data_IF_979442638338
#
_entry.id   IF_979442638338
#
_cell.length_a   1.000
_cell.length_b   1.000
_cell.length_c   1.000
_cell.angle_alpha   90.00
_cell.angle_beta   90.00
_cell.angle_gamma   90.00
#
_symmetry.space_group_name_H-M   'P 1'
#
loop_
_entity.id
_entity.type
_entity.pdbx_description
1 polymer ?
#
# COMPACT_ATOMS: atom_id res chain seq x y z
N UNK A 1 21.95 -3.28 12.72
CA UNK A 1 21.90 -2.67 11.15
C UNK A 1 20.93 -3.07 10.01
N UNK A 2 20.45 -1.87 9.07
CA UNK A 2 19.26 -1.77 8.73
C UNK A 2 19.79 -2.89 7.38
N UNK A 3 18.81 -3.33 7.14
CA UNK A 3 19.02 -4.24 5.71
C UNK A 3 17.33 -4.44 5.21
N UNK A 4 17.30 -4.32 4.17
CA UNK A 4 15.96 -4.69 3.42
C UNK A 4 16.42 -5.49 2.26
N UNK A 5 15.50 -6.56 2.28
CA UNK A 5 15.44 -7.16 0.74
C UNK A 5 13.83 -7.37 0.71
N UNK A 6 13.69 -7.22 -0.66
CA UNK A 6 12.42 -6.95 -1.68
C UNK A 6 12.14 -7.57 -2.96
N UNK A 7 12.39 -9.01 -2.99
CA UNK A 7 11.81 -9.40 -4.68
C UNK A 7 10.13 -9.31 -4.27
N UNK A 8 10.37 -9.30 -6.30
CA UNK A 8 8.87 -9.38 -6.27
C UNK A 8 9.10 -9.69 -7.83
N UNK A 9 7.79 -10.83 -8.20
CA UNK A 9 7.41 -11.73 -8.79
C UNK A 9 6.49 -10.75 -9.62
N UNK A 10 6.26 -10.79 -11.11
CA UNK A 10 5.62 -9.95 -11.69
C UNK A 10 5.55 -10.58 -12.94
N UNK A 11 3.70 -11.58 -13.31
CA UNK A 11 3.28 -12.11 -14.35
C UNK A 11 2.09 -10.96 -15.34
N UNK A 12 2.42 -11.21 -16.68
CA UNK A 12 2.21 -10.34 -17.81
C UNK A 12 0.83 -11.26 -18.20
N UNK A 13 -0.23 -10.86 -18.24
CA UNK A 13 -0.96 -11.26 -18.96
C UNK A 13 -1.61 -10.48 -19.91
N UNK A 14 -1.23 -10.32 -21.61
CA UNK A 14 -1.31 -9.77 -22.30
C UNK A 14 -0.75 -8.85 -22.61
N UNK A 15 -0.56 -7.49 -23.03
CA UNK A 15 -0.10 -6.26 -23.37
C UNK A 15 -0.40 -5.00 -22.24
N UNK A 16 -1.54 -5.50 -21.49
CA UNK A 16 -1.79 -4.17 -20.98
C UNK A 16 -2.52 -4.57 -19.27
N UNK A 17 -2.34 -5.75 -18.78
CA UNK A 17 -2.55 -6.81 -17.72
C UNK A 17 -1.26 -7.04 -16.86
N UNK A 18 -1.32 -6.95 -15.78
CA UNK A 18 -0.10 -7.64 -14.89
C UNK A 18 -0.49 -8.02 -13.37
N UNK A 19 -0.04 -9.15 -12.78
CA UNK A 19 -0.11 -9.39 -11.71
C UNK A 19 1.33 -9.20 -10.94
N UNK A 20 1.43 -8.67 -9.78
CA UNK A 20 2.71 -8.30 -9.31
C UNK A 20 2.51 -8.91 -8.05
N UNK A 21 3.28 -9.71 -7.26
CA UNK A 21 3.72 -10.05 -5.98
C UNK A 21 4.53 -9.33 -5.49
N UNK A 22 4.49 -9.17 -4.21
CA UNK A 22 5.91 -8.24 -3.43
C UNK A 22 6.39 -9.20 -2.38
N UNK A 23 7.56 -9.41 -2.16
CA UNK A 23 7.71 -9.48 -0.62
C UNK A 23 8.76 -8.41 -0.45
N UNK A 24 8.62 -7.64 1.08
CA UNK A 24 9.46 -6.69 1.41
C UNK A 24 10.29 -7.69 2.96
N UNK A 25 11.32 -7.58 3.38
CA UNK A 25 11.72 -7.98 4.65
C UNK A 25 12.41 -6.74 4.92
N UNK A 26 12.37 -5.70 5.94
CA UNK A 26 12.99 -5.01 6.58
C UNK A 26 13.17 -4.85 7.64
N UNK A 27 14.48 -4.37 8.53
CA UNK A 27 15.16 -4.44 9.68
C UNK A 27 15.73 -3.04 9.54
N UNK A 28 15.45 -2.47 10.57
CA UNK A 28 15.49 -0.73 10.85
C UNK A 28 16.08 -0.71 12.38
N UNK A 29 17.06 -0.59 12.64
CA UNK A 29 17.12 -0.23 13.92
C UNK A 29 17.77 1.48 14.49
N UNK A 30 17.18 2.04 15.38
CA UNK A 30 17.62 3.57 15.72
C UNK A 30 18.58 2.98 16.89
N UNK A 31 20.11 3.80 16.72
CA UNK A 31 21.14 3.63 17.73
C UNK A 31 21.40 4.60 18.64
N UNK A 32 20.47 5.72 18.54
CA UNK A 32 20.71 6.76 19.19
C UNK A 32 19.39 6.70 20.11
N UNK A 33 19.43 6.94 21.15
CA UNK A 33 18.92 7.08 22.30
C UNK A 33 18.30 5.51 23.46
N UNK A 34 16.82 5.15 22.79
CA UNK A 34 16.23 3.89 23.79
C UNK A 34 16.43 2.74 22.63
N UNK A 35 17.36 2.64 21.74
CA UNK A 35 18.03 1.71 20.65
C UNK A 35 16.66 1.11 20.48
N UNK A 36 15.52 1.64 19.74
CA UNK A 36 14.22 1.14 19.13
C UNK A 36 14.87 0.09 17.66
N UNK A 37 14.28 -1.10 17.28
CA UNK A 37 14.19 -1.40 16.10
C UNK A 37 12.37 -1.99 15.92
N UNK A 38 12.29 -2.08 14.47
CA UNK A 38 11.53 -2.66 13.74
C UNK A 38 11.82 -3.71 12.69
N UNK A 39 11.28 -5.24 12.77
CA UNK A 39 11.34 -6.13 12.07
C UNK A 39 9.88 -5.66 11.42
N UNK A 40 9.88 -5.87 9.95
CA UNK A 40 8.76 -5.42 9.08
C UNK A 40 8.75 -6.64 7.94
N UNK A 41 7.66 -7.25 7.97
CA UNK A 41 7.35 -7.64 6.70
C UNK A 41 5.77 -7.54 6.17
N UNK A 42 6.28 -7.49 4.86
CA UNK A 42 5.31 -7.22 3.65
C UNK A 42 5.30 -8.21 2.99
N UNK A 43 3.57 -8.82 2.52
CA UNK A 43 3.02 -9.24 1.53
C UNK A 43 2.41 -8.51 0.62
N UNK A 44 2.48 -8.56 -0.61
CA UNK A 44 1.97 -7.25 -1.46
C UNK A 44 1.36 -7.81 -2.57
N UNK A 45 0.07 -7.77 -3.54
CA UNK A 45 -0.33 -8.57 -4.63
C UNK A 45 -0.89 -6.98 -5.00
N UNK A 46 -0.62 -6.92 -6.51
CA UNK A 46 -0.79 -5.75 -6.90
C UNK A 46 -1.50 -6.20 -8.88
N UNK A 47 -2.70 -5.69 -8.72
CA UNK A 47 -3.03 -6.05 -10.04
C UNK A 47 -3.36 -5.09 -11.13
N UNK A 48 -2.81 -4.75 -11.82
CA UNK A 48 -3.19 -3.83 -12.65
C UNK A 48 -3.75 -4.07 -13.95
N UNK A 49 -4.96 -3.58 -14.06
CA UNK A 49 -6.05 -3.30 -15.57
C UNK A 49 -5.95 -2.35 -16.16
N UNK A 50 -5.72 -2.58 -17.47
CA UNK A 50 -5.16 -1.38 -18.40
C UNK A 50 -5.98 -2.04 -19.64
N UNK A 51 -7.10 -1.86 -19.96
CA UNK A 51 -7.77 -1.72 -21.34
C UNK A 51 -7.87 -0.86 -22.12
N UNK A 52 -6.75 -0.47 -22.94
CA UNK A 52 -6.49 0.42 -24.08
C UNK A 52 -6.93 2.00 -22.95
N UNK A 53 -6.80 2.90 -23.58
CA UNK A 53 -6.76 4.73 -23.18
C UNK A 53 -7.89 4.89 -22.77
N UNK A 54 -8.79 4.26 -22.35
CA UNK A 54 -10.27 4.31 -21.80
C UNK A 54 -10.20 3.88 -20.53
N UNK A 55 -9.34 3.10 -20.34
CA UNK A 55 -9.82 2.47 -18.94
C UNK A 55 -8.47 1.86 -18.48
N UNK A 56 -8.52 2.53 -17.16
CA UNK A 56 -7.50 1.65 -15.93
C UNK A 56 -7.97 1.44 -14.82
N UNK A 57 -7.28 0.04 -14.21
CA UNK A 57 -7.85 0.00 -12.91
C UNK A 57 -6.62 -1.04 -12.23
N UNK A 58 -6.50 -0.47 -10.98
CA UNK A 58 -5.55 -0.58 -10.09
C UNK A 58 -5.82 -1.30 -8.98
N UNK A 59 -5.46 -2.31 -8.61
CA UNK A 59 -5.90 -2.84 -7.07
C UNK A 59 -4.81 -3.14 -6.18
N UNK A 60 -4.14 -3.28 -4.71
CA UNK A 60 -3.28 -3.59 -4.56
C UNK A 60 -3.65 -3.88 -2.85
N UNK A 61 -3.35 -4.99 -2.39
CA UNK A 61 -3.69 -5.49 -1.25
C UNK A 61 -2.19 -5.38 -0.48
N UNK A 62 -1.83 -4.95 0.59
CA UNK A 62 -0.76 -5.35 2.06
C UNK A 62 -1.06 -6.26 3.07
N UNK A 63 -0.28 -6.85 3.12
CA UNK A 63 -0.10 -7.47 4.45
C UNK A 63 1.31 -7.08 5.07
N UNK A 64 1.22 -6.87 6.38
CA UNK A 64 2.16 -5.78 6.73
C UNK A 64 2.32 -7.14 8.42
N UNK A 65 3.19 -7.77 8.68
CA UNK A 65 3.74 -7.67 10.25
C UNK A 65 4.87 -6.63 10.60
N UNK A 66 4.62 -6.00 11.66
CA UNK A 66 5.46 -5.26 12.43
C UNK A 66 5.78 -5.85 13.46
N UNK A 67 6.87 -5.86 13.83
CA UNK A 67 7.61 -6.34 15.31
C UNK A 67 8.10 -4.84 15.90
N UNK A 68 7.91 -4.01 16.06
CA UNK A 68 8.63 -2.97 17.39
C UNK A 68 8.56 -3.38 18.09
N UNK A 69 9.58 -2.85 19.06
CA UNK A 69 10.84 -2.91 19.93
C UNK A 69 11.40 -1.64 20.27
N UNK A 70 10.48 -1.15 21.72
CA UNK A 70 10.65 0.15 21.67
C UNK A 70 8.59 0.79 22.48
N UNK A 71 9.12 2.18 22.93
CA UNK A 71 8.30 2.86 22.84
C UNK A 71 6.97 2.62 22.16
N UNK A 72 5.66 2.18 22.48
CA UNK A 72 4.76 2.21 21.30
C UNK A 72 4.20 3.83 21.87
N UNK A 73 3.52 4.12 20.14
CA UNK A 73 2.74 5.45 20.25
C UNK A 73 3.55 6.90 20.49
N UNK A 74 4.76 6.46 20.19
CA UNK A 74 5.80 7.67 19.89
C UNK A 74 6.02 7.81 18.86
N UNK A 75 6.91 8.77 18.63
CA UNK A 75 6.71 9.89 17.35
C UNK A 75 7.80 8.93 16.23
N UNK A 76 8.77 7.82 17.13
CA UNK A 76 9.34 7.68 16.12
C UNK A 76 9.01 5.82 16.06
N UNK A 77 8.22 4.94 16.86
CA UNK A 77 7.18 4.38 16.13
C UNK A 77 5.98 4.89 14.75
N UNK A 78 5.68 5.51 14.99
CA UNK A 78 5.22 6.27 14.13
C UNK A 78 6.05 6.40 12.80
N UNK A 79 7.38 7.18 12.88
CA UNK A 79 7.53 6.97 11.83
C UNK A 79 7.90 5.81 11.02
N UNK A 80 8.78 4.78 11.95
CA UNK A 80 9.58 3.59 11.39
C UNK A 80 8.82 2.97 10.85
N UNK A 81 7.33 2.48 11.63
CA UNK A 81 6.18 1.92 10.96
C UNK A 81 5.74 2.57 9.89
N UNK A 82 5.92 3.84 9.29
CA UNK A 82 4.76 4.82 8.67
C UNK A 82 3.09 5.06 8.67
N UNK A 83 2.87 5.03 9.93
CA UNK A 83 1.79 5.29 10.56
C UNK A 83 1.07 3.90 10.83
N UNK A 84 1.54 2.30 10.77
CA UNK A 84 0.98 1.60 10.83
C UNK A 84 1.31 1.05 12.70
N UNK A 85 0.15 0.30 12.95
CA UNK A 85 0.49 -0.16 14.42
C UNK A 85 1.56 -1.50 13.95
N UNK A 86 2.25 -1.50 15.50
CA UNK A 86 2.81 -3.02 15.86
C UNK A 86 2.08 -4.30 15.72
N UNK A 87 2.42 -5.46 14.93
CA UNK A 87 1.47 -6.60 15.04
C UNK A 87 1.53 -6.67 13.22
N UNK A 88 -0.19 -6.88 13.24
CA UNK A 88 -0.64 -7.69 11.86
C UNK A 88 -1.20 -5.62 11.48
N UNK A 89 -0.94 -5.53 10.12
CA UNK A 89 -1.78 -4.87 9.25
C UNK A 89 -1.96 -5.12 7.56
N UNK A 90 -3.37 -4.79 7.67
CA UNK A 90 -4.03 -4.81 6.20
C UNK A 90 -4.31 -4.10 5.90
N UNK A 91 -3.30 -3.29 4.48
CA UNK A 91 -4.18 -1.83 3.50
C UNK A 91 -4.37 -2.73 2.14
N UNK A 92 -5.33 -1.95 1.65
CA UNK A 92 -5.87 -2.25 0.54
C UNK A 92 -6.46 -0.81 -0.03
N UNK A 93 -6.56 -0.52 -1.72
CA UNK A 93 -6.75 0.20 -2.32
C UNK A 93 -7.25 -0.18 -3.74
N UNK A 94 -7.61 0.64 -4.14
CA UNK A 94 -9.24 0.65 -5.36
C UNK A 94 -9.03 1.27 -6.00
N UNK A 95 -8.54 1.81 -7.40
CA UNK A 95 -8.34 2.86 -8.43
C UNK A 95 -8.26 3.09 -9.64
N UNK A 96 -9.76 3.59 -10.16
CA UNK A 96 -10.55 3.33 -11.18
C UNK A 96 -10.92 4.37 -11.45
N UNK A 97 -9.88 3.90 -13.04
CA UNK A 97 -10.17 5.81 -14.15
C UNK A 97 -10.57 5.00 -14.95
N UNK A 98 -11.81 5.82 -15.88
CA UNK A 98 -12.76 5.83 -16.87
C UNK A 98 -12.86 6.96 -17.64
N UNK A 99 -12.65 7.27 -18.78
CA UNK A 99 -13.34 8.62 -20.04
C UNK A 99 -14.49 7.91 -20.22
N UNK A 100 -15.44 8.65 -19.57
CA UNK A 100 -16.46 8.71 -19.98
C UNK A 100 -17.19 9.96 -21.25
N UNK A 101 -16.58 10.43 -21.52
CA UNK A 101 -16.37 11.17 -23.06
C UNK A 101 -15.43 11.52 -23.59
N UNK A 102 -15.51 12.61 -24.45
CA UNK A 102 -13.78 13.42 -24.81
C UNK A 102 -13.34 14.21 -24.02
N UNK A 103 -14.61 14.72 -23.13
CA UNK A 103 -14.41 15.83 -22.73
C UNK A 103 -14.81 15.66 -21.04
N UNK A 104 -14.91 14.10 -20.60
CA UNK A 104 -15.40 13.45 -19.02
C UNK A 104 -14.72 12.82 -18.60
N UNK A 105 -13.57 12.74 -17.72
CA UNK A 105 -13.28 11.82 -17.12
C UNK A 105 -13.41 11.52 -15.73
N UNK A 106 -13.41 10.29 -15.11
CA UNK A 106 -13.93 10.13 -13.68
C UNK A 106 -13.04 9.45 -13.13
N UNK A 107 -12.38 9.38 -12.29
CA UNK A 107 -11.74 8.70 -11.25
C UNK A 107 -12.12 8.58 -10.00
N UNK A 108 -11.82 7.25 -9.70
CA UNK A 108 -12.54 7.02 -8.32
C UNK A 108 -11.07 5.84 -7.40
N UNK A 109 -11.11 6.25 -6.20
CA UNK A 109 -9.98 5.54 -5.56
C UNK A 109 -10.56 5.39 -4.13
N UNK A 110 -10.39 4.60 -3.75
CA UNK A 110 -10.84 4.04 -2.40
C UNK A 110 -9.68 3.05 -1.79
N UNK A 111 -9.45 3.85 -0.25
CA UNK A 111 -8.46 2.94 0.76
C UNK A 111 -9.42 2.24 1.75
N UNK A 112 -8.57 1.23 1.93
CA UNK A 112 -8.95 0.85 3.52
C UNK A 112 -7.57 0.36 3.87
N UNK A 113 -7.76 0.40 5.59
CA UNK A 113 -6.89 -0.33 6.22
C UNK A 113 -7.33 -0.54 7.39
N UNK A 114 -6.53 -1.69 7.97
CA UNK A 114 -6.94 -2.50 9.42
C UNK A 114 -5.42 -2.93 10.26
N UNK A 115 -5.71 -2.82 11.29
CA UNK A 115 -4.75 -2.60 11.98
C UNK A 115 -5.17 -3.56 13.61
N UNK A 116 -4.60 -4.94 13.69
CA UNK A 116 -4.68 -5.36 15.31
C UNK A 116 -6.36 -5.56 15.22
N UNK A 117 -6.72 -4.98 16.36
CA UNK A 117 -7.60 -5.11 16.80
C UNK A 117 -8.67 -3.59 16.55
N UNK A 118 -7.80 -2.66 15.97
CA UNK A 118 -8.24 -1.69 15.35
C UNK A 118 -9.62 -1.64 14.63
N UNK A 119 -10.09 -0.41 14.59
CA UNK A 119 -11.63 0.02 13.42
C UNK A 119 -10.84 -0.38 12.36
N UNK A 120 -11.78 -0.61 11.24
CA UNK A 120 -10.94 -0.94 9.82
C UNK A 120 -10.92 1.34 9.32
N UNK A 121 -10.47 1.52 9.18
CA UNK A 121 -10.74 2.73 8.41
C UNK A 121 -11.10 3.08 7.05
N UNK A 122 -11.85 3.41 6.21
CA UNK A 122 -12.18 3.49 5.28
C UNK A 122 -12.11 5.12 4.85
N UNK A 123 -11.64 4.94 3.34
CA UNK A 123 -11.86 5.94 2.30
C UNK A 123 -11.95 6.59 1.04
N UNK A 124 -12.95 7.10 1.02
CA UNK A 124 -13.13 7.15 -0.98
C UNK A 124 -13.09 8.12 -1.15
N UNK A 125 -13.07 8.51 -2.56
CA UNK A 125 -12.99 9.79 -2.98
C UNK A 125 -13.82 9.60 -4.47
N UNK A 126 -14.25 10.51 -5.28
CA UNK A 126 -14.46 10.23 -6.95
C UNK A 126 -14.32 11.69 -7.01
N UNK A 127 -13.48 11.63 -8.08
CA UNK A 127 -12.94 13.11 -8.63
C UNK A 127 -14.14 12.96 -10.53
N UNK A 128 -14.09 14.16 -10.94
CA UNK A 128 -14.99 14.19 -12.35
C UNK A 128 -13.92 15.57 -12.49
N UNK A 129 -13.44 15.04 -13.34
CA UNK A 129 -12.75 16.08 -14.72
C UNK A 129 -13.36 16.35 -16.16
N UNK A 130 -13.51 17.55 -16.39
CA UNK A 130 -13.98 18.04 -17.57
C UNK A 130 -12.85 18.58 -18.36
N UNK A 131 -12.77 18.19 -19.34
CA UNK A 131 -11.59 19.10 -21.00
C UNK A 131 -12.37 19.95 -21.65
N UNK A 132 -12.51 21.15 -21.20
CA UNK A 132 -12.82 22.40 -22.18
C UNK A 132 -12.30 22.61 -23.41
#
# INVERSE_FOLDING_TARGET
KDYSINPKLTYFSGENNRISFIYKLSNISNLIGNQESLKQQNFGISLFLNQKEKRGFISEFNYYKNEFNGELNSVISYVMMNGLQGGENYTWSFKFQRKLSKLLDINFIYLGRKSNSLRTIHNGSIQLKAIF
#
